data_IF_940853993859
#
_entry.id   IF_940853993859
#
_cell.length_a   1.000
_cell.length_b   1.000
_cell.length_c   1.000
_cell.angle_alpha   90.00
_cell.angle_beta   90.00
_cell.angle_gamma   90.00
#
_symmetry.space_group_name_H-M   'P 1'
#
loop_
_entity.id
_entity.type
_entity.pdbx_description
1 polymer ?
#
# COMPACT_ATOMS: atom_id res chain seq x y z
N UNK A 1 -16.44 -12.56 23.21
CA UNK A 1 -14.78 -13.67 23.43
C UNK A 1 -14.43 -14.06 24.63
N UNK A 2 -14.01 -14.97 24.86
CA UNK A 2 -13.64 -15.53 25.76
C UNK A 2 -12.53 -14.35 26.27
N UNK A 3 -12.46 -13.96 27.84
CA UNK A 3 -11.73 -12.90 28.57
C UNK A 3 -9.97 -13.20 28.12
N UNK A 4 -9.94 -14.72 28.21
CA UNK A 4 -8.20 -14.93 28.33
C UNK A 4 -7.88 -15.15 26.82
N UNK A 5 -8.79 -15.02 25.69
CA UNK A 5 -8.33 -14.38 24.14
C UNK A 5 -8.23 -13.17 23.39
N UNK A 6 -8.88 -12.32 24.40
CA UNK A 6 -8.77 -10.81 23.94
C UNK A 6 -7.62 -10.52 23.54
N UNK A 7 -6.35 -10.87 24.30
CA UNK A 7 -4.97 -10.10 24.23
C UNK A 7 -4.25 -11.06 22.80
N UNK A 8 -4.67 -12.02 22.22
CA UNK A 8 -4.09 -12.73 21.33
C UNK A 8 -5.11 -12.14 20.32
N UNK A 9 -6.08 -11.73 20.37
CA UNK A 9 -6.71 -11.60 19.29
C UNK A 9 -6.09 -10.11 18.96
N UNK A 10 -5.98 -9.09 20.44
CA UNK A 10 -5.49 -7.91 19.45
C UNK A 10 -4.00 -7.91 19.13
N UNK A 11 -3.30 -9.11 19.80
CA UNK A 11 -2.02 -9.60 19.01
C UNK A 11 -2.16 -9.50 17.34
N UNK A 12 -2.87 -11.06 16.96
CA UNK A 12 -3.05 -11.24 15.91
C UNK A 12 -3.98 -10.30 14.57
N UNK A 13 -4.60 -8.53 15.12
CA UNK A 13 -4.87 -8.07 14.52
C UNK A 13 -3.75 -6.33 14.44
N UNK A 14 -2.97 -6.71 15.22
CA UNK A 14 -1.69 -5.63 15.16
C UNK A 14 -0.56 -6.60 13.97
N UNK A 15 0.03 -7.75 14.31
CA UNK A 15 0.25 -8.77 13.30
C UNK A 15 -0.25 -8.54 11.81
N UNK A 16 -1.70 -8.31 11.40
CA UNK A 16 -1.93 -8.38 10.67
C UNK A 16 -1.94 -6.86 9.66
N UNK A 17 -1.68 -5.70 10.88
CA UNK A 17 -1.80 -4.59 9.97
C UNK A 17 -0.16 -4.23 9.74
N UNK A 18 0.37 -4.64 10.55
CA UNK A 18 2.22 -4.55 10.09
C UNK A 18 2.39 -3.15 10.21
N UNK A 19 4.03 -2.75 9.88
CA UNK A 19 4.08 -1.27 10.14
C UNK A 19 4.37 -0.57 9.55
N UNK A 20 3.62 -0.37 7.93
CA UNK A 20 3.23 0.09 7.06
C UNK A 20 4.58 0.57 6.39
N UNK A 21 5.39 -0.50 6.48
CA UNK A 21 7.03 -0.14 6.07
C UNK A 21 7.37 -1.45 5.65
N UNK A 22 8.31 -1.37 4.47
CA UNK A 22 8.56 -2.72 3.53
C UNK A 22 8.05 -2.85 2.28
N UNK A 23 9.06 -3.94 1.52
CA UNK A 23 7.96 -4.57 0.75
C UNK A 23 7.45 -5.79 1.02
N UNK A 24 6.47 -5.79 0.69
CA UNK A 24 5.69 -7.23 0.92
C UNK A 24 6.05 -8.36 0.48
N UNK A 25 5.87 -9.61 1.05
CA UNK A 25 6.49 -10.93 0.45
C UNK A 25 5.28 -11.83 -0.03
N UNK A 26 5.59 -13.14 -0.79
CA UNK A 26 4.62 -13.62 -0.71
C UNK A 26 3.56 -14.29 0.43
N UNK A 27 4.79 -15.05 1.24
CA UNK A 27 4.51 -15.37 2.70
C UNK A 27 3.63 -14.19 3.56
N UNK A 28 3.40 -12.62 2.91
CA UNK A 28 3.42 -11.60 4.48
C UNK A 28 1.64 -11.88 4.48
N UNK A 29 0.88 -11.86 5.05
CA UNK A 29 -0.16 -11.67 5.73
C UNK A 29 -0.60 -10.54 6.34
N UNK A 30 0.07 -9.08 5.96
CA UNK A 30 -0.34 -7.98 5.87
C UNK A 30 -0.95 -7.40 4.90
N UNK A 31 -2.49 -6.07 5.96
CA UNK A 31 -2.59 -5.37 4.92
C UNK A 31 -2.60 -4.50 5.37
N UNK A 32 -2.07 -3.55 4.12
CA UNK A 32 -2.27 -1.65 4.35
C UNK A 32 -2.99 -1.48 3.11
N UNK A 33 -2.98 0.03 2.93
CA UNK A 33 -3.33 0.31 1.97
C UNK A 33 -2.75 1.52 1.14
N UNK A 34 -2.43 1.47 -0.54
CA UNK A 34 -1.99 2.56 -0.92
C UNK A 34 -2.63 2.98 -2.21
N UNK A 35 -2.06 4.12 -2.53
CA UNK A 35 -3.23 4.70 -4.06
C UNK A 35 -2.61 4.03 -5.30
N UNK A 36 -3.57 4.03 -6.34
CA UNK A 36 -2.80 3.69 -7.47
C UNK A 36 -1.91 4.52 -8.50
N UNK A 37 -0.54 4.50 -7.75
CA UNK A 37 0.49 4.94 -7.95
C UNK A 37 1.18 4.40 -9.08
N UNK A 38 1.15 2.84 -8.96
CA UNK A 38 2.04 1.98 -9.73
C UNK A 38 1.06 1.01 -10.80
N UNK A 39 0.25 1.81 -11.55
CA UNK A 39 -0.37 1.90 -13.08
C UNK A 39 0.60 2.25 -14.64
N UNK A 40 1.18 2.94 -13.74
CA UNK A 40 2.55 3.96 -14.96
C UNK A 40 3.34 3.36 -14.87
N UNK A 41 4.12 3.67 -15.73
CA UNK A 41 5.97 3.44 -15.68
C UNK A 41 7.00 4.29 -16.31
N UNK A 42 6.90 5.98 -16.04
CA UNK A 42 7.85 6.40 -16.13
C UNK A 42 9.12 6.03 -16.84
N UNK A 43 9.60 5.16 -15.96
CA UNK A 43 11.44 4.37 -16.95
C UNK A 43 11.32 3.97 -18.00
N UNK A 44 10.26 3.90 -18.23
CA UNK A 44 10.07 3.21 -19.89
C UNK A 44 9.87 4.39 -21.37
N UNK A 45 9.74 5.36 -20.01
CA UNK A 45 8.81 6.85 -21.64
C UNK A 45 8.05 7.41 -21.49
N UNK A 46 7.80 8.40 -21.95
CA UNK A 46 6.59 10.17 -21.05
C UNK A 46 5.38 8.74 -21.32
N UNK A 47 5.34 8.59 -22.45
CA UNK A 47 4.13 7.73 -23.03
C UNK A 47 3.32 6.32 -22.05
N UNK A 48 3.97 6.58 -20.95
CA UNK A 48 3.43 5.48 -19.88
C UNK A 48 3.70 6.25 -18.32
N UNK A 49 3.40 7.19 -18.48
CA UNK A 49 3.49 8.35 -17.77
C UNK A 49 1.73 8.46 -17.61
N UNK A 50 1.27 7.66 -16.06
CA UNK A 50 -0.29 8.28 -15.68
C UNK A 50 -0.25 8.71 -14.30
N UNK A 51 -1.46 9.53 -14.51
CA UNK A 51 -1.63 10.22 -12.75
C UNK A 51 -1.81 9.39 -11.89
N UNK A 52 -1.59 9.63 -10.25
CA UNK A 52 -1.73 8.52 -9.84
C UNK A 52 -3.41 9.09 -9.31
N UNK A 53 -3.93 7.81 -8.86
CA UNK A 53 -5.73 7.66 -8.53
C UNK A 53 -5.48 7.98 -6.80
N UNK A 54 -6.29 8.78 -6.66
CA UNK A 54 -6.74 8.87 -4.56
C UNK A 54 -5.98 10.24 -4.68
N UNK A 55 -5.78 10.25 -3.16
CA UNK A 55 -5.04 11.10 -2.37
C UNK A 55 -5.09 12.52 -2.38
N UNK A 56 -6.38 12.99 -3.71
CA UNK A 56 -6.16 13.77 -4.44
C UNK A 56 -7.83 14.35 -4.52
N UNK A 57 -8.26 15.69 -4.58
CA UNK A 57 -9.66 16.17 -4.90
C UNK A 57 -9.22 16.57 -6.59
N UNK A 58 -8.81 16.27 -7.61
CA UNK A 58 -8.98 16.05 -8.62
C UNK A 58 -8.94 14.90 -9.04
N UNK A 59 -8.18 13.79 -8.84
CA UNK A 59 -8.17 12.29 -8.86
C UNK A 59 -8.79 11.52 -7.47
N UNK A 60 -10.22 11.76 -7.09
CA UNK A 60 -10.41 10.61 -6.19
C UNK A 60 -10.85 9.46 -6.64
N UNK A 61 -10.21 8.66 -5.97
CA UNK A 61 -10.46 7.32 -6.34
C UNK A 61 -10.17 5.99 -4.58
N UNK A 62 -10.65 5.34 -4.91
CA UNK A 62 -10.60 4.25 -3.47
C UNK A 62 -9.21 3.85 -3.33
N UNK A 63 -8.74 2.98 -1.99
CA UNK A 63 -7.47 2.75 -2.32
C UNK A 63 -7.37 1.04 -2.10
N UNK A 64 -5.86 0.82 -2.81
CA UNK A 64 -5.92 -0.69 -3.05
C UNK A 64 -5.02 -1.07 -2.09
N UNK A 65 -4.85 -2.51 -2.29
CA UNK A 65 -3.86 -3.28 -1.10
C UNK A 65 -2.58 -2.72 -1.45
N UNK A 66 -1.81 -2.43 -0.13
CA UNK A 66 -0.48 -2.02 -0.10
C UNK A 66 0.42 -3.18 -0.55
N UNK A 67 1.37 -3.22 -1.47
CA UNK A 67 2.49 -3.52 -1.83
C UNK A 67 4.06 -3.59 -1.49
N UNK A 68 4.34 -2.17 -1.37
CA UNK A 68 5.67 -2.01 -0.45
C UNK A 68 6.63 -1.89 -1.78
N UNK A 69 6.55 -2.19 -2.99
CA UNK A 69 7.49 -2.27 -4.09
C UNK A 69 7.62 -0.81 -3.95
N UNK A 70 9.03 -0.38 -4.57
CA UNK A 70 10.04 0.61 -4.79
C UNK A 70 9.46 1.56 -5.58
N UNK A 71 8.99 2.87 -5.63
CA UNK A 71 9.02 3.20 -6.57
C UNK A 71 9.68 3.44 -8.08
N UNK A 72 9.39 3.59 -8.68
CA UNK A 72 10.08 3.99 -10.07
C UNK A 72 11.25 4.90 -10.06
N UNK A 73 12.58 5.39 -10.51
CA UNK A 73 13.64 5.86 -10.92
C UNK A 73 12.89 7.66 -10.95
N UNK A 74 12.13 7.86 -11.46
CA UNK A 74 11.18 8.56 -12.29
C UNK A 74 10.11 9.22 -11.50
N UNK A 75 9.52 8.64 -10.96
CA UNK A 75 8.39 8.52 -10.37
C UNK A 75 8.77 8.97 -9.35
N UNK A 76 7.27 9.50 -8.52
CA UNK A 76 7.34 10.51 -7.13
C UNK A 76 7.05 9.23 -5.97
N UNK A 77 7.90 9.84 -4.81
CA UNK A 77 7.66 8.95 -3.42
C UNK A 77 6.54 9.29 -2.97
N UNK A 78 4.76 8.43 -3.30
CA UNK A 78 3.66 8.90 -2.60
C UNK A 78 3.36 8.41 -1.24
N UNK A 79 3.54 8.40 -0.12
CA UNK A 79 3.16 7.66 1.25
C UNK A 79 1.98 8.24 1.75
N UNK A 80 1.33 7.36 1.89
CA UNK A 80 -0.06 7.64 2.40
C UNK A 80 -0.05 8.38 3.69
#
# INVERSE_FOLDING_TARGET
MPEALLQYREEELNSLRGNGEGELQEWDRIYGYAYYNDLGNPDLGPEFILPVLGGSTQYPYPLRGRTGRPPTKSGQKLHL
#
